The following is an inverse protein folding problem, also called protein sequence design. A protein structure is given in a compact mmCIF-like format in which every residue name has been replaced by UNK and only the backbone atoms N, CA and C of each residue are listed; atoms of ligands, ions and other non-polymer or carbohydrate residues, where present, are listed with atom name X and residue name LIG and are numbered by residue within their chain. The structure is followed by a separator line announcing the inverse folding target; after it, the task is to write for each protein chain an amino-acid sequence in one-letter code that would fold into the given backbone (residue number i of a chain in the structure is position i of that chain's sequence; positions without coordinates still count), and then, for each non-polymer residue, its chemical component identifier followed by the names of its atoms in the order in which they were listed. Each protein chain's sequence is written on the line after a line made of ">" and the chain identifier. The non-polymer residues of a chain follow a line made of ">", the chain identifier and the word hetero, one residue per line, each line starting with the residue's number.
data_IF_729764671532
#
_entry.id   IF_729764671532
#
_cell.length_a   1.000
_cell.length_b   1.000
_cell.length_c   1.000
_cell.angle_alpha   90.00
_cell.angle_beta   90.00
_cell.angle_gamma   90.00
#
_symmetry.space_group_name_H-M   'P 1'
#
loop_
_entity.id
_entity.type
_entity.pdbx_description
1 polymer ?
#
# COMPACT_ATOMS: atom_id res chain seq x y z
N UNK A 1 13.39 6.01 28.87
CA UNK A 1 12.46 4.70 28.69
C UNK A 1 12.36 5.29 27.32
N UNK A 2 13.10 4.39 26.33
CA UNK A 2 12.66 4.14 24.88
C UNK A 2 11.65 2.94 24.30
N UNK A 3 10.57 3.71 23.97
CA UNK A 3 9.52 2.61 23.77
C UNK A 3 10.48 2.19 22.20
N UNK A 4 10.64 0.74 22.20
CA UNK A 4 10.48 0.43 20.85
C UNK A 4 9.56 -0.29 20.53
N UNK A 5 8.94 0.16 20.03
CA UNK A 5 7.37 -0.26 19.25
C UNK A 5 8.14 -1.59 18.13
N UNK A 6 8.45 -2.30 18.37
CA UNK A 6 8.58 -3.41 17.65
C UNK A 6 7.41 -3.61 16.89
N UNK A 7 7.40 -2.80 15.45
CA UNK A 7 6.63 -2.89 13.95
C UNK A 7 6.16 -4.93 13.79
N UNK A 8 5.24 -5.41 14.31
CA UNK A 8 5.16 -6.72 13.91
C UNK A 8 5.01 -6.84 12.67
N UNK A 9 5.68 -6.92 11.45
CA UNK A 9 5.20 -7.27 10.33
C UNK A 9 3.90 -8.11 9.93
N UNK A 10 3.00 -7.56 10.25
CA UNK A 10 1.47 -8.06 9.68
C UNK A 10 1.69 -8.49 8.27
N UNK A 11 2.03 -9.81 8.08
CA UNK A 11 2.05 -10.43 6.83
C UNK A 11 0.64 -10.47 6.25
N UNK A 12 0.36 -9.28 5.28
CA UNK A 12 -0.87 -9.61 4.44
C UNK A 12 -0.58 -10.85 3.37
N UNK A 13 -1.77 -11.21 3.61
CA UNK A 13 -1.40 -12.94 2.65
C UNK A 13 -2.75 -12.74 1.53
N UNK A 14 -2.04 -12.69 0.44
CA UNK A 14 -3.32 -12.76 -0.87
C UNK A 14 -3.34 -13.70 -1.24
N UNK A 15 -4.71 -14.14 -0.89
CA UNK A 15 -5.36 -15.47 -1.30
C UNK A 15 -5.48 -15.58 -3.14
N UNK A 16 -5.67 -16.77 -3.50
CA UNK A 16 -6.17 -17.05 -5.02
C UNK A 16 -7.62 -16.10 -4.87
N UNK A 17 -7.44 -15.72 -6.34
CA UNK A 17 -8.36 -15.18 -6.14
C UNK A 17 -8.31 -13.53 -6.20
N UNK A 18 -7.37 -12.92 -5.76
CA UNK A 18 -7.27 -11.21 -5.35
C UNK A 18 -7.84 -10.60 -3.74
N UNK A 19 -8.48 -11.93 -2.97
CA UNK A 19 -8.54 -11.41 -1.72
C UNK A 19 -7.57 -11.47 -0.54
N UNK A 20 -7.65 -10.41 0.20
CA UNK A 20 -6.56 -10.38 1.03
C UNK A 20 -6.98 -11.06 2.19
N UNK A 21 -6.42 -11.00 3.11
CA UNK A 21 -6.35 -11.64 4.31
C UNK A 21 -5.78 -10.55 5.35
N UNK A 22 -6.25 -10.49 6.45
CA UNK A 22 -5.74 -8.87 6.73
C UNK A 22 -6.02 -9.51 8.56
N UNK A 23 -4.83 -9.05 9.24
CA UNK A 23 -5.12 -9.51 10.89
C UNK A 23 -6.17 -8.87 11.25
N UNK A 24 -6.91 -9.30 12.03
CA UNK A 24 -8.17 -7.86 12.73
C UNK A 24 -7.93 -6.97 13.23
N UNK A 25 -6.84 -6.51 13.84
CA UNK A 25 -6.42 -5.36 14.56
C UNK A 25 -6.20 -4.51 12.95
N UNK A 26 -5.74 -5.10 12.25
CA UNK A 26 -5.31 -4.30 10.98
C UNK A 26 -7.02 -3.91 10.16
N UNK A 27 -7.82 -4.44 10.30
CA UNK A 27 -8.76 -4.35 9.58
C UNK A 27 -9.59 -3.39 10.68
N UNK A 28 -9.51 -3.36 12.13
CA UNK A 28 -10.18 -2.26 12.68
C UNK A 28 -9.29 -0.79 12.75
N UNK A 29 -8.10 -0.82 12.54
CA UNK A 29 -7.49 0.17 12.60
C UNK A 29 -8.00 1.34 11.15
N UNK A 30 -7.97 0.30 9.91
CA UNK A 30 -8.01 0.96 8.65
C UNK A 30 -9.61 0.72 8.81
N UNK A 31 -10.55 1.05 9.51
CA UNK A 31 -12.38 1.00 9.12
C UNK A 31 -12.64 0.32 7.52
N UNK A 32 -11.93 -1.28 8.01
CA UNK A 32 -12.25 -2.36 7.35
C UNK A 32 -12.89 -3.21 7.54
N UNK A 33 -14.03 -3.76 7.24
CA UNK A 33 -14.65 -5.02 7.27
C UNK A 33 -14.24 -5.73 6.10
N UNK A 34 -15.34 -7.64 6.44
CA UNK A 34 -14.68 -8.70 5.85
C UNK A 34 -15.64 -8.31 4.21
N UNK A 35 -15.34 -8.44 3.26
CA UNK A 35 -15.99 -8.35 1.84
C UNK A 35 -15.91 -6.59 1.31
N UNK A 36 -15.18 -5.91 2.37
CA UNK A 36 -14.59 -4.30 1.79
C UNK A 36 -13.92 -4.75 0.28
N UNK A 37 -14.27 -3.66 -0.65
CA UNK A 37 -12.78 -3.62 -1.82
C UNK A 37 -12.27 -2.61 -1.40
N UNK A 38 -10.93 -3.09 -1.43
CA UNK A 38 -9.78 -2.38 -1.29
C UNK A 38 -8.79 -2.61 -2.72
N UNK A 39 -8.42 -1.00 -2.53
CA UNK A 39 -6.95 -0.46 -3.91
C UNK A 39 -5.86 -0.83 -2.74
N UNK A 40 -4.69 -1.54 -3.17
CA UNK A 40 -3.64 -1.72 -2.64
C UNK A 40 -2.50 -1.16 -3.46
N UNK A 41 -1.52 -0.34 -3.02
CA UNK A 41 -0.45 -0.16 -3.75
C UNK A 41 0.71 -0.02 -3.01
N UNK A 42 1.71 -1.33 -3.54
CA UNK A 42 2.46 -1.29 -2.76
C UNK A 42 3.60 -0.17 -2.89
N UNK A 43 4.14 0.82 -2.01
CA UNK A 43 5.37 1.56 -2.05
C UNK A 43 6.57 1.27 -1.49
N UNK A 44 6.69 0.05 -1.10
CA UNK A 44 8.80 0.13 -0.84
C UNK A 44 8.14 -1.67 0.20
N UNK A 45 9.18 -2.56 -0.44
CA UNK A 45 9.56 -3.90 0.57
C UNK A 45 8.93 -3.65 1.51
N UNK A 46 7.80 -4.50 2.02
CA UNK A 46 7.04 -4.41 3.65
C UNK A 46 6.12 -3.22 3.82
N UNK A 47 5.95 -2.08 2.76
CA UNK A 47 5.12 -1.12 2.90
C UNK A 47 4.25 -1.21 1.92
N UNK A 48 2.75 -1.02 2.05
CA UNK A 48 1.82 -1.17 1.30
C UNK A 48 0.82 0.01 1.56
N UNK A 49 0.11 0.99 0.79
CA UNK A 49 -0.88 1.46 1.13
C UNK A 49 -2.17 0.63 0.93
N UNK A 50 -3.64 0.84 2.12
CA UNK A 50 -4.27 0.46 1.53
C UNK A 50 -5.78 1.44 1.53
N UNK A 51 -6.30 1.09 0.50
CA UNK A 51 -7.88 2.25 0.71
C UNK A 51 -8.92 1.46 -0.11
N UNK A 52 -9.95 1.79 0.59
CA UNK A 52 -11.53 1.42 0.62
C UNK A 52 -12.05 1.70 -1.02
N UNK A 53 -12.09 0.85 -1.55
CA UNK A 53 -13.19 1.74 -2.43
C UNK A 53 -14.41 1.27 -2.62
N UNK A 54 -15.36 1.62 -2.69
CA UNK A 54 -17.06 1.43 -3.40
C UNK A 54 -17.32 0.03 -3.80
N UNK A 55 -16.42 0.28 -5.40
CA UNK A 55 -16.50 -1.22 -5.73
C UNK A 55 -15.49 -1.95 -6.76
N UNK A 56 -15.34 -3.51 -7.12
CA UNK A 56 -14.43 -3.92 -7.64
C UNK A 56 -14.13 -3.31 -9.04
N UNK A 57 -15.04 -2.26 -9.35
CA UNK A 57 -14.85 -1.91 -10.85
C UNK A 57 -13.46 -0.74 -11.34
N UNK A 58 -12.81 -0.72 -12.43
CA UNK A 58 -11.44 0.26 -12.81
C UNK A 58 -11.99 1.61 -12.01
N UNK A 59 -11.02 1.83 -11.29
CA UNK A 59 -11.01 3.11 -10.79
C UNK A 59 -11.09 4.34 -12.40
N UNK A 60 -11.42 5.66 -12.01
CA UNK A 60 -10.78 6.35 -13.38
C UNK A 60 -9.21 6.45 -13.38
N UNK A 61 -8.89 7.28 -14.00
CA UNK A 61 -7.49 7.98 -14.23
C UNK A 61 -7.23 9.02 -13.03
N UNK A 62 -8.06 9.80 -13.09
CA UNK A 62 -8.24 10.81 -12.18
C UNK A 62 -8.03 10.36 -10.30
N UNK A 63 -8.85 9.16 -10.32
CA UNK A 63 -8.51 9.03 -9.15
C UNK A 63 -7.75 7.96 -8.71
N UNK A 64 -7.64 7.52 -9.64
CA UNK A 64 -5.92 6.57 -9.23
C UNK A 64 -4.78 7.32 -9.14
N UNK A 65 -4.65 8.56 -10.15
CA UNK A 65 -3.48 9.43 -10.02
C UNK A 65 -3.88 10.26 -8.56
N UNK A 66 -5.00 10.54 -7.84
CA UNK A 66 -5.34 11.60 -6.74
C UNK A 66 -4.90 10.45 -5.59
N UNK A 67 -5.68 8.80 -5.86
CA UNK A 67 -5.04 8.29 -4.67
C UNK A 67 -3.50 7.53 -4.67
N UNK A 68 -3.06 7.68 -5.43
CA UNK A 68 -1.33 7.68 -5.78
C UNK A 68 -0.50 8.44 -5.21
N UNK A 69 -1.34 10.00 -5.19
CA UNK A 69 -0.78 11.18 -4.57
C UNK A 69 -0.68 10.93 -3.29
N UNK A 70 -1.94 10.68 -2.82
CA UNK A 70 -1.94 10.99 -1.48
C UNK A 70 -0.86 9.73 -0.91
N UNK A 71 -1.42 8.35 -1.18
CA UNK A 71 -0.26 7.39 -0.74
C UNK A 71 1.24 7.53 -0.87
N UNK A 72 2.03 7.99 -1.28
CA UNK A 72 3.27 8.84 -1.31
C UNK A 72 3.10 9.74 -0.97
N UNK A 73 2.28 10.98 -0.49
CA UNK A 73 2.17 11.85 0.65
C UNK A 73 2.42 11.74 1.65
N UNK A 74 1.35 10.76 2.49
CA UNK A 74 1.31 10.00 3.88
C UNK A 74 2.83 9.07 3.93
N UNK A 75 3.27 8.85 2.69
CA UNK A 75 4.72 8.07 3.23
C UNK A 75 5.97 9.09 3.21
N UNK A 76 5.77 10.33 3.25
CA UNK A 76 6.83 11.26 2.86
C UNK A 76 7.46 11.87 2.11
N UNK A 77 6.64 11.54 0.50
CA UNK A 77 7.36 11.33 -0.44
C UNK A 77 5.90 12.77 -1.14
N UNK A 78 6.53 14.06 -0.89
CA UNK A 78 5.96 15.16 -1.25
C UNK A 78 6.07 15.70 -2.31
N UNK A 79 7.85 15.48 -2.95
CA UNK A 79 8.07 15.99 -4.27
C UNK A 79 7.67 15.05 -5.68
N UNK A 80 7.52 15.07 -7.09
CA UNK A 80 7.41 14.34 -7.75
C UNK A 80 8.70 13.78 -8.12
N UNK A 81 9.83 14.21 -7.53
CA UNK A 81 11.22 13.98 -7.89
C UNK A 81 11.60 12.78 -7.13
N UNK A 82 11.20 12.72 -5.51
CA UNK A 82 11.17 11.62 -4.68
C UNK A 82 10.76 10.72 -5.16
N UNK A 83 9.23 10.73 -5.70
CA UNK A 83 8.38 9.66 -5.95
C UNK A 83 9.28 9.00 -7.21
N UNK A 84 9.85 9.94 -8.61
CA UNK A 84 10.60 9.13 -9.60
C UNK A 84 11.61 8.63 -9.19
N UNK A 85 13.13 8.94 -7.87
CA UNK A 85 13.75 8.55 -7.66
C UNK A 85 13.64 7.16 -6.96
N UNK A 86 12.18 6.84 -6.25
CA UNK A 86 11.85 5.68 -5.24
C UNK A 86 11.66 4.62 -6.73
N UNK A 87 11.00 5.47 -7.67
CA UNK A 87 10.32 4.37 -9.14
C UNK A 87 11.89 3.81 -9.62
N UNK A 88 12.78 4.29 -10.02
CA UNK A 88 13.85 3.71 -10.22
C UNK A 88 14.79 3.37 -9.46
N UNK A 89 14.64 3.41 -7.86
CA UNK A 89 15.60 2.22 -7.44
C UNK A 89 14.95 1.53 -6.96
N UNK A 90 13.59 0.93 -7.07
CA UNK A 90 13.09 -0.19 -6.85
C UNK A 90 12.87 -1.11 -8.44
N UNK A 91 13.01 0.09 -9.35
CA UNK A 91 13.50 -0.56 -10.63
C UNK A 91 14.54 -1.41 -10.99
N UNK A 92 15.35 -0.89 -10.19
CA UNK A 92 17.60 -1.35 -10.18
C UNK A 92 17.55 -2.74 -9.30
N UNK A 93 16.43 -2.29 -8.06
CA UNK A 93 17.06 -3.23 -7.22
C UNK A 93 16.16 -4.56 -8.12
N UNK A 94 14.85 -4.62 -8.36
CA UNK A 94 14.64 -5.50 -9.64
C UNK A 94 15.39 -6.34 -10.58
N UNK A 95 15.74 -5.26 -10.83
CA UNK A 95 16.75 -5.92 -12.31
C UNK A 95 18.19 -6.62 -11.63
N UNK A 96 18.45 -6.42 -10.59
CA UNK A 96 19.59 -7.03 -9.80
C UNK A 96 19.00 -8.25 -9.37
N UNK A 97 17.91 -8.58 -9.26
CA UNK A 97 17.22 -9.86 -8.70
C UNK A 97 17.34 -11.03 -9.71
N UNK A 98 17.25 -10.20 -10.86
CA UNK A 98 17.48 -11.83 -12.04
C UNK A 98 18.56 -11.42 -13.18
#
# INVERSE_FOLDING_TARGET
>A
MTVETQTKSDIIQIKAGGQLALNPDLLSSADLTEGDYVFVLPLKPGVIYLHKVASPDPLSREDLSALMRTAFEQSGYTTREQVLTLVRESKNELAEEW
#
